data_IF_957003479959
#
_entry.id   IF_957003479959
#
_cell.length_a   1.000
_cell.length_b   1.000
_cell.length_c   1.000
_cell.angle_alpha   90.00
_cell.angle_beta   90.00
_cell.angle_gamma   90.00
#
_symmetry.space_group_name_H-M   'P 1'
#
loop_
_entity.id
_entity.type
_entity.pdbx_description
1 polymer ?
#
# COMPACT_ATOMS: atom_id res chain seq x y z
N UNK A 1 17.67 -66.51 59.12
CA UNK A 1 16.20 -66.51 58.51
C UNK A 1 15.67 -65.04 58.42
N UNK A 2 15.10 -65.14 57.22
CA UNK A 2 15.03 -64.11 56.28
C UNK A 2 14.50 -62.53 57.02
N UNK A 3 15.04 -60.90 56.44
CA UNK A 3 14.43 -59.84 56.23
C UNK A 3 15.21 -59.18 55.66
N UNK A 4 15.51 -58.93 54.58
CA UNK A 4 14.76 -57.92 53.27
C UNK A 4 15.50 -56.40 53.52
N UNK A 5 16.05 -56.17 52.18
CA UNK A 5 16.93 -55.42 51.65
C UNK A 5 16.33 -54.01 50.93
N UNK A 6 15.96 -53.15 51.91
CA UNK A 6 15.33 -52.04 51.40
C UNK A 6 16.06 -51.22 50.95
N UNK A 7 16.65 -50.86 49.51
CA UNK A 7 16.89 -50.14 48.56
C UNK A 7 16.29 -48.72 48.63
N UNK A 8 16.80 -47.44 49.14
CA UNK A 8 15.68 -46.09 48.74
C UNK A 8 15.99 -46.00 47.15
N UNK A 9 14.58 -45.24 46.16
CA UNK A 9 14.32 -45.63 45.23
C UNK A 9 15.01 -43.88 45.17
N UNK A 10 16.03 -43.60 44.47
CA UNK A 10 16.53 -42.62 44.03
C UNK A 10 15.78 -41.66 42.59
N UNK A 11 14.56 -41.03 43.43
CA UNK A 11 13.78 -40.51 42.04
C UNK A 11 14.30 -39.32 41.73
N UNK A 12 15.39 -39.23 39.97
CA UNK A 12 16.01 -38.73 39.64
C UNK A 12 14.71 -37.99 38.69
N UNK A 13 14.62 -36.56 39.14
CA UNK A 13 13.05 -36.29 38.28
C UNK A 13 14.07 -35.53 37.60
N UNK A 14 14.19 -35.80 36.08
CA UNK A 14 14.83 -34.95 34.74
C UNK A 14 13.63 -33.98 34.33
N UNK A 15 14.18 -33.06 34.89
CA UNK A 15 13.23 -31.63 34.65
C UNK A 15 14.16 -31.24 33.05
N UNK A 16 13.62 -31.88 32.12
CA UNK A 16 13.79 -31.55 30.69
C UNK A 16 13.45 -29.72 30.84
N UNK A 17 14.22 -29.04 31.21
CA UNK A 17 14.09 -27.80 30.29
C UNK A 17 13.76 -27.16 29.16
N UNK A 18 12.57 -26.57 28.64
CA UNK A 18 12.02 -26.77 27.40
C UNK A 18 13.53 -25.31 27.08
N UNK A 19 13.73 -25.48 26.19
CA UNK A 19 14.79 -24.82 25.90
C UNK A 19 13.34 -23.69 24.82
N UNK A 20 12.69 -22.64 25.22
CA UNK A 20 11.95 -21.94 24.51
C UNK A 20 13.10 -21.36 23.74
N UNK A 21 13.59 -20.93 22.36
CA UNK A 21 14.01 -20.54 21.09
C UNK A 21 13.63 -19.30 21.74
N UNK A 22 14.57 -18.14 22.38
CA UNK A 22 14.11 -16.85 22.52
C UNK A 22 13.70 -16.36 20.93
N UNK A 23 12.63 -16.09 20.51
CA UNK A 23 12.30 -15.49 19.08
C UNK A 23 12.82 -14.24 18.97
N UNK A 24 14.49 -14.40 18.25
CA UNK A 24 15.27 -13.35 17.87
C UNK A 24 14.50 -12.69 17.14
N UNK A 25 13.57 -11.58 17.39
CA UNK A 25 12.88 -10.46 17.12
C UNK A 25 13.38 -10.44 15.75
N UNK A 26 12.17 -10.46 14.79
CA UNK A 26 12.81 -10.42 13.18
C UNK A 26 12.80 -9.14 13.00
N UNK A 27 14.34 -8.40 13.38
CA UNK A 27 14.54 -7.22 13.22
C UNK A 27 14.53 -6.70 11.90
N UNK A 28 13.70 -6.07 11.53
CA UNK A 28 13.41 -5.32 10.16
C UNK A 28 14.06 -4.27 10.52
N UNK A 29 15.17 -3.81 11.59
CA UNK A 29 16.40 -2.87 11.70
C UNK A 29 17.32 -2.78 10.86
N UNK A 30 18.68 -2.06 11.19
CA UNK A 30 19.48 -1.81 10.71
C UNK A 30 20.53 -2.66 10.82
N UNK A 31 20.10 -3.78 11.83
CA UNK A 31 20.84 -5.04 11.95
C UNK A 31 20.32 -6.22 11.46
N UNK A 32 19.06 -6.14 10.77
CA UNK A 32 18.80 -7.14 9.49
C UNK A 32 19.22 -7.08 7.94
N UNK A 33 20.02 -6.10 8.03
CA UNK A 33 20.78 -5.53 6.82
C UNK A 33 21.76 -6.29 6.66
N UNK A 34 22.37 -6.66 7.64
CA UNK A 34 23.63 -7.57 7.70
C UNK A 34 23.66 -9.33 7.40
N UNK A 35 22.43 -9.50 7.42
CA UNK A 35 22.09 -11.08 7.54
C UNK A 35 22.12 -11.02 6.09
N UNK A 36 22.97 -12.29 5.08
CA UNK A 36 22.92 -12.93 4.57
C UNK A 36 21.61 -13.59 4.08
N UNK A 37 20.50 -12.89 2.84
CA UNK A 37 19.45 -13.49 2.73
C UNK A 37 19.64 -14.71 1.50
N UNK A 38 18.98 -15.76 2.08
CA UNK A 38 18.99 -17.18 0.97
C UNK A 38 17.19 -17.49 0.37
N UNK A 39 17.38 -17.84 -0.82
CA UNK A 39 16.11 -18.08 -1.10
C UNK A 39 15.44 -17.06 -2.47
N UNK A 40 16.04 -15.87 -2.18
CA UNK A 40 15.59 -14.62 -3.29
C UNK A 40 16.45 -14.18 -4.28
N UNK A 41 15.84 -13.69 -5.17
CA UNK A 41 16.88 -13.54 -6.56
C UNK A 41 15.69 -12.32 -6.75
N UNK A 42 16.14 -11.05 -6.45
CA UNK A 42 16.31 -10.00 -7.41
C UNK A 42 15.97 -9.94 -8.39
N UNK A 43 14.55 -8.93 -8.69
CA UNK A 43 14.44 -8.64 -10.51
C UNK A 43 13.59 -7.30 -10.30
N UNK A 44 13.82 -6.59 -11.46
CA UNK A 44 13.85 -5.26 -11.87
C UNK A 44 12.86 -5.44 -13.12
N UNK A 45 11.63 -4.74 -13.64
CA UNK A 45 10.93 -4.36 -14.67
C UNK A 45 10.72 -2.92 -14.99
N UNK A 46 11.45 -2.30 -15.26
CA UNK A 46 11.29 -1.32 -16.02
C UNK A 46 11.10 -0.76 -17.48
N UNK A 47 10.62 1.07 -17.89
CA UNK A 47 10.55 1.51 -18.75
C UNK A 47 12.02 1.72 -19.68
N UNK A 48 13.07 0.53 -19.09
CA UNK A 48 14.45 1.08 -20.08
C UNK A 48 14.80 0.94 -21.35
N UNK A 49 15.09 1.10 -22.36
CA UNK A 49 15.27 1.24 -23.73
C UNK A 49 15.98 -0.45 -23.97
N UNK A 50 15.18 -1.21 -24.45
CA UNK A 50 15.44 -2.68 -24.51
C UNK A 50 16.76 -2.76 -25.69
N UNK A 51 17.05 -1.68 -26.70
CA UNK A 51 18.02 -1.78 -27.64
C UNK A 51 19.57 -1.20 -27.03
N UNK A 52 19.58 -0.74 -25.57
CA UNK A 52 20.49 0.18 -24.92
C UNK A 52 21.04 1.38 -25.21
N UNK A 53 19.61 1.96 -25.99
CA UNK A 53 19.70 3.51 -26.29
C UNK A 53 19.46 4.12 -24.95
N UNK A 54 18.93 5.20 -25.16
CA UNK A 54 18.32 6.37 -23.97
C UNK A 54 16.82 6.55 -24.34
N UNK A 55 15.94 5.58 -24.63
CA UNK A 55 14.77 5.95 -24.80
C UNK A 55 14.38 5.10 -23.48
N UNK A 56 14.34 5.53 -22.67
CA UNK A 56 14.12 4.74 -21.57
C UNK A 56 12.64 4.87 -20.35
N UNK A 57 11.41 5.39 -21.55
CA UNK A 57 10.35 5.23 -21.19
C UNK A 57 9.27 5.03 -21.98
N UNK A 58 8.12 4.67 -22.13
CA UNK A 58 6.76 4.49 -22.49
C UNK A 58 6.29 5.56 -23.17
N UNK A 59 6.38 5.64 -24.22
CA UNK A 59 6.19 6.91 -25.13
C UNK A 59 4.47 6.37 -25.82
N UNK A 60 3.91 7.95 -25.76
CA UNK A 60 2.60 7.96 -26.58
C UNK A 60 1.18 7.33 -26.17
N UNK A 61 1.14 7.24 -24.58
CA UNK A 61 0.22 6.41 -24.30
C UNK A 61 -1.07 7.39 -24.00
N UNK A 62 -2.35 6.71 -25.31
CA UNK A 62 -2.98 7.34 -25.38
C UNK A 62 -4.33 7.87 -24.77
N UNK A 63 -5.12 8.69 -24.91
CA UNK A 63 -6.24 8.81 -24.01
C UNK A 63 -7.67 7.44 -23.87
N UNK A 64 -7.70 6.66 -23.12
CA UNK A 64 -8.34 5.64 -22.55
C UNK A 64 -7.98 4.83 -23.16
N UNK A 65 -5.97 4.62 -23.50
CA UNK A 65 -5.55 3.57 -23.25
C UNK A 65 -5.03 2.72 -21.93
N UNK A 66 -5.16 1.82 -22.14
CA UNK A 66 -4.19 0.43 -20.54
C UNK A 66 -3.33 -0.20 -21.31
N UNK A 67 -2.15 0.39 -20.32
CA UNK A 67 -0.39 0.05 -20.38
C UNK A 67 -0.44 -0.60 -19.27
N UNK A 68 -0.24 -1.64 -19.30
CA UNK A 68 0.63 -3.06 -18.90
C UNK A 68 1.80 -2.70 -18.44
N UNK A 69 2.30 -2.17 -17.20
CA UNK A 69 3.52 -2.34 -16.54
C UNK A 69 4.66 -2.96 -16.09
N UNK A 70 3.66 -4.72 -15.33
CA UNK A 70 4.55 -5.30 -14.70
C UNK A 70 3.33 -6.56 -15.15
N UNK A 71 4.07 -7.62 -15.55
CA UNK A 71 3.50 -8.86 -15.65
C UNK A 71 4.29 -10.30 -15.16
N UNK A 72 4.44 -10.77 -14.07
CA UNK A 72 5.01 -11.57 -14.01
C UNK A 72 4.46 -13.07 -13.34
N UNK A 73 4.97 -14.02 -14.06
CA UNK A 73 4.36 -15.76 -13.06
C UNK A 73 5.13 -15.89 -11.64
N UNK A 74 4.63 -17.04 -11.23
CA UNK A 74 5.33 -17.70 -10.10
C UNK A 74 5.39 -16.62 -8.72
N UNK A 75 6.02 -17.05 -7.66
CA UNK A 75 5.92 -16.05 -6.19
C UNK A 75 6.92 -15.55 -6.16
N UNK A 76 6.57 -14.04 -5.89
CA UNK A 76 7.41 -12.68 -5.15
C UNK A 76 6.60 -11.91 -4.08
N UNK A 77 7.79 -10.83 -3.82
CA UNK A 77 7.48 -9.57 -2.99
C UNK A 77 7.71 -8.26 -4.09
N UNK A 78 6.78 -7.44 -4.44
CA UNK A 78 7.41 -6.14 -4.76
C UNK A 78 7.54 -5.10 -3.83
N UNK A 79 8.80 -4.80 -3.45
CA UNK A 79 9.63 -3.59 -2.72
C UNK A 79 9.82 -2.37 -2.71
N UNK A 80 9.85 -2.02 -4.41
CA UNK A 80 10.17 -0.80 -4.51
C UNK A 80 9.46 -0.19 -5.82
N UNK A 81 8.53 0.34 -6.31
CA UNK A 81 7.89 0.68 -6.80
C UNK A 81 8.62 2.82 -7.21
N UNK A 82 9.06 2.89 -7.84
CA UNK A 82 9.07 4.58 -8.57
C UNK A 82 8.49 5.02 -10.32
N UNK A 83 8.23 5.55 -10.24
CA UNK A 83 7.41 6.26 -11.40
C UNK A 83 7.40 7.73 -11.22
N UNK A 84 7.86 8.22 -13.06
CA UNK A 84 7.80 9.50 -13.11
C UNK A 84 6.84 9.60 -14.51
N UNK A 85 5.89 10.76 -15.05
CA UNK A 85 5.63 11.00 -15.89
C UNK A 85 5.77 12.53 -16.35
N UNK A 86 5.51 12.46 -17.80
CA UNK A 86 5.24 13.74 -18.74
C UNK A 86 4.63 13.81 -19.94
N UNK A 87 3.39 14.44 -19.76
CA UNK A 87 3.84 16.07 -19.24
C UNK A 87 4.06 16.26 -17.66
N UNK A 88 3.95 17.12 -17.21
CA UNK A 88 3.88 17.62 -15.96
C UNK A 88 2.81 17.41 -15.46
N UNK A 89 2.26 17.81 -13.81
CA UNK A 89 0.91 17.94 -13.49
C UNK A 89 -0.02 19.09 -13.85
N UNK A 90 0.85 20.11 -14.09
CA UNK A 90 0.19 21.73 -14.39
C UNK A 90 -0.67 21.43 -16.17
N UNK A 91 0.00 20.05 -16.91
CA UNK A 91 -0.58 20.00 -18.35
C UNK A 91 -0.97 18.56 -18.18
N UNK A 92 -1.05 17.58 -16.86
CA UNK A 92 -1.58 16.27 -17.20
C UNK A 92 -1.90 15.93 -15.56
N UNK A 93 -3.00 15.65 -15.51
CA UNK A 93 -3.98 15.95 -14.25
C UNK A 93 -3.47 13.87 -13.27
N UNK A 94 -2.94 14.13 -12.79
CA UNK A 94 -2.30 12.66 -12.36
C UNK A 94 -3.58 11.78 -11.72
N UNK A 95 -4.36 12.76 -11.30
CA UNK A 95 -5.94 12.04 -10.47
C UNK A 95 -6.66 11.38 -11.25
N UNK A 96 -6.29 11.55 -12.97
CA UNK A 96 -7.14 10.96 -14.21
C UNK A 96 -6.33 9.44 -14.72
N UNK A 97 -5.37 9.36 -13.92
CA UNK A 97 -4.11 8.16 -14.38
C UNK A 97 -4.50 6.94 -13.44
N UNK A 98 -5.58 5.91 -13.63
CA UNK A 98 -5.72 5.35 -12.60
C UNK A 98 -4.87 3.46 -13.15
N UNK A 99 -4.24 3.59 -11.74
CA UNK A 99 -3.00 2.48 -11.38
C UNK A 99 -3.93 1.42 -10.94
N UNK A 100 -4.07 0.31 -11.52
CA UNK A 100 -4.45 -1.12 -10.72
C UNK A 100 -3.28 -2.08 -10.98
N UNK A 101 -3.35 -2.68 -9.67
CA UNK A 101 -2.78 -4.18 -9.41
C UNK A 101 -3.76 -5.24 -9.35
N UNK A 102 -3.64 -6.44 -9.64
CA UNK A 102 -3.74 -7.84 -9.66
C UNK A 102 -2.58 -8.75 -9.13
N UNK A 103 -3.63 -9.49 -8.23
CA UNK A 103 -2.69 -10.41 -7.61
C UNK A 103 -3.17 -11.76 -8.12
N UNK A 104 -2.50 -13.16 -8.08
CA UNK A 104 -2.91 -14.67 -8.06
C UNK A 104 -3.77 -14.76 -8.97
N UNK A 105 -3.52 -13.99 -10.03
CA UNK A 105 -4.81 -14.33 -11.66
C UNK A 105 -5.91 -13.79 -11.33
N UNK A 106 -6.22 -12.82 -9.74
CA UNK A 106 -7.29 -12.57 -9.75
C UNK A 106 -7.77 -11.69 -11.23
N UNK A 107 -8.77 -11.46 -11.36
CA UNK A 107 -9.68 -10.85 -12.26
C UNK A 107 -10.48 -9.57 -12.10
N UNK A 108 -9.95 -9.37 -10.61
CA UNK A 108 -10.78 -8.00 -10.10
C UNK A 108 -9.13 -7.49 -10.10
N UNK A 109 -8.90 -6.10 -9.71
CA UNK A 109 -7.85 -5.49 -9.42
C UNK A 109 -7.97 -5.32 -7.55
N UNK A 110 -7.11 -5.62 -6.75
CA UNK A 110 -6.82 -5.52 -5.32
C UNK A 110 -6.34 -4.10 -5.11
N UNK A 111 -5.30 -3.20 -6.14
CA UNK A 111 -5.42 -2.14 -5.64
C UNK A 111 -5.88 -1.26 -6.50
N UNK A 112 -6.71 -0.18 -6.64
CA UNK A 112 -7.08 0.87 -7.61
C UNK A 112 -7.64 1.95 -6.96
N UNK A 113 -6.99 2.96 -7.84
CA UNK A 113 -6.51 4.23 -7.26
C UNK A 113 -6.31 5.06 -8.40
N UNK A 114 -6.34 6.40 -8.41
CA UNK A 114 -5.76 7.29 -9.24
C UNK A 114 -4.21 7.48 -8.53
N UNK A 115 -3.35 7.87 -9.49
CA UNK A 115 -1.85 7.09 -9.15
C UNK A 115 -1.21 8.33 -8.06
N UNK A 116 -1.83 9.81 -8.54
CA UNK A 116 -1.81 10.69 -7.77
C UNK A 116 -2.17 10.43 -6.34
N UNK A 117 -2.81 10.26 -5.71
CA UNK A 117 -3.97 10.06 -4.52
C UNK A 117 -3.22 9.20 -4.09
N UNK A 118 -2.89 7.62 -4.48
CA UNK A 118 -2.32 6.97 -4.45
C UNK A 118 -0.73 7.22 -3.62
N UNK A 119 0.38 7.80 -4.66
CA UNK A 119 1.25 8.52 -4.03
C UNK A 119 1.29 9.51 -2.97
N UNK A 120 0.20 9.59 -2.39
CA UNK A 120 0.29 11.31 -1.60
C UNK A 120 0.04 12.57 -2.39
N UNK A 121 -0.48 12.67 -3.39
CA UNK A 121 -0.31 13.40 -3.96
C UNK A 121 -2.17 13.91 -4.65
N UNK A 122 -2.83 14.51 -3.82
CA UNK A 122 -4.29 14.80 -3.67
C UNK A 122 -4.12 16.09 -5.43
N UNK A 123 -5.83 15.73 -5.33
CA UNK A 123 -6.35 16.45 -6.62
C UNK A 123 -5.34 16.70 -8.07
N UNK A 124 -5.28 17.82 -8.58
CA UNK A 124 -4.47 18.05 -9.44
C UNK A 124 -3.01 18.98 -9.05
N UNK A 125 -2.67 18.35 -7.52
CA UNK A 125 -1.65 19.22 -7.23
C UNK A 125 0.16 18.35 -7.13
N UNK A 126 0.94 18.85 -7.07
CA UNK A 126 2.20 18.74 -7.23
C UNK A 126 2.84 19.51 -5.98
N UNK A 127 3.60 18.05 -4.98
CA UNK A 127 4.03 19.08 -3.99
C UNK A 127 5.21 17.49 -3.45
N UNK A 128 6.38 18.06 -2.72
CA UNK A 128 6.95 17.15 -2.26
C UNK A 128 6.63 16.41 -1.14
N UNK A 129 6.66 15.50 -0.38
CA UNK A 129 6.15 14.59 0.38
C UNK A 129 7.52 13.43 1.09
N UNK A 130 7.25 13.10 2.03
CA UNK A 130 7.84 11.91 2.54
C UNK A 130 7.59 11.17 3.98
N UNK A 131 7.09 9.52 4.09
CA UNK A 131 6.78 9.21 5.29
C UNK A 131 7.70 7.71 4.54
N UNK A 132 7.49 7.13 5.58
CA UNK A 132 8.14 5.29 5.39
C UNK A 132 7.94 5.12 4.08
N UNK A 133 6.61 4.42 4.25
CA UNK A 133 6.09 3.64 2.82
C UNK A 133 5.38 4.75 1.64
N UNK A 134 6.05 5.87 1.48
CA UNK A 134 5.61 6.58 0.77
C UNK A 134 6.46 7.82 0.26
N UNK A 135 6.78 8.28 -0.66
CA UNK A 135 8.12 9.18 -1.31
C UNK A 135 8.02 9.97 -2.59
N UNK A 136 7.70 11.28 -2.42
CA UNK A 136 7.78 12.20 -3.76
C UNK A 136 8.33 13.34 -4.02
N UNK A 137 9.50 12.66 -4.34
CA UNK A 137 10.85 13.34 -4.87
C UNK A 137 11.19 14.91 -5.19
N UNK A 138 12.40 15.34 -5.81
CA UNK A 138 12.73 16.89 -6.46
C UNK A 138 11.76 16.87 -7.55
N UNK A 139 11.92 18.24 -8.08
CA UNK A 139 11.59 18.50 -9.04
C UNK A 139 9.41 18.84 -8.49
N UNK A 140 9.71 19.44 -7.62
CA UNK A 140 7.99 19.68 -7.22
C UNK A 140 7.30 18.76 -7.16
N UNK A 141 7.42 17.18 -6.78
CA UNK A 141 6.52 16.35 -6.59
C UNK A 141 6.51 15.27 -7.80
N UNK A 142 7.29 15.05 -8.96
CA UNK A 142 7.30 14.63 -9.74
C UNK A 142 7.99 12.76 -9.85
N UNK A 143 8.48 12.42 -8.61
CA UNK A 143 9.52 11.28 -8.43
C UNK A 143 8.42 10.52 -7.51
N UNK A 144 7.48 9.74 -8.27
CA UNK A 144 7.19 8.94 -7.12
C UNK A 144 7.15 8.01 -6.23
N UNK A 145 7.42 7.28 -5.63
CA UNK A 145 8.02 6.33 -4.63
C UNK A 145 7.43 5.54 -3.93
N UNK A 146 7.37 4.15 -3.88
CA UNK A 146 6.59 3.38 -2.77
C UNK A 146 6.94 2.18 -2.40
N UNK A 147 7.71 1.81 -1.01
CA UNK A 147 8.49 1.02 -0.34
C UNK A 147 7.51 -0.53 0.11
N UNK A 148 5.95 0.00 -0.05
CA UNK A 148 5.19 -1.04 0.49
C UNK A 148 5.40 -2.52 -0.22
N UNK A 149 5.82 -3.28 0.65
CA UNK A 149 5.70 -5.12 0.44
C UNK A 149 4.40 -5.25 -0.23
N UNK A 150 4.50 -6.00 -1.58
CA UNK A 150 3.31 -6.42 -2.14
C UNK A 150 3.49 -7.51 -2.37
N UNK A 151 3.41 -8.84 -1.15
CA UNK A 151 3.35 -10.03 -2.13
C UNK A 151 2.38 -10.68 -2.85
N UNK A 152 2.67 -11.59 -3.37
CA UNK A 152 1.80 -12.25 -4.57
C UNK A 152 2.40 -13.52 -4.30
N UNK A 153 1.76 -14.89 -4.94
CA UNK A 153 2.19 -16.43 -4.54
C UNK A 153 2.03 -16.81 -6.61
N UNK A 154 0.90 -16.39 -7.40
CA UNK A 154 0.90 -16.89 -8.35
C UNK A 154 1.26 -15.82 -10.04
N UNK A 155 1.52 -14.85 -9.45
CA UNK A 155 2.38 -13.60 -10.01
C UNK A 155 1.41 -12.87 -10.00
N UNK A 156 1.64 -11.32 -10.55
CA UNK A 156 1.28 -10.42 -10.36
C UNK A 156 0.91 -9.42 -11.79
N UNK A 157 0.13 -8.45 -11.70
CA UNK A 157 -0.38 -7.66 -12.74
C UNK A 157 -0.02 -6.61 -12.43
N UNK A 158 0.45 -5.13 -13.01
CA UNK A 158 0.15 -3.82 -13.47
C UNK A 158 0.34 -3.19 -14.19
N UNK A 159 -1.10 -2.32 -14.46
CA UNK A 159 -1.29 -1.48 -15.52
C UNK A 159 -1.63 -0.25 -15.11
N UNK A 160 -2.03 1.05 -16.15
CA UNK A 160 -2.30 2.02 -15.68
C UNK A 160 -3.31 1.91 -17.18
N UNK A 161 -4.73 2.84 -16.85
CA UNK A 161 -5.17 3.75 -18.10
C UNK A 161 -5.17 5.06 -17.88
N UNK A 162 -5.00 5.52 -18.95
CA UNK A 162 -4.82 6.63 -19.40
C UNK A 162 -6.46 7.90 -19.28
N UNK A 163 -7.17 8.59 -18.40
CA UNK A 163 -7.97 9.02 -18.37
C UNK A 163 -8.31 10.63 -18.58
N UNK A 164 -7.34 10.69 -18.56
CA UNK A 164 -6.74 12.77 -19.15
C UNK A 164 -7.42 13.31 -19.98
N UNK A 165 -7.85 12.32 -21.19
CA UNK A 165 -8.35 12.99 -21.99
C UNK A 165 -7.05 13.79 -23.14
N UNK A 166 -6.14 13.24 -22.17
CA UNK A 166 -4.32 14.14 -22.89
C UNK A 166 -3.57 12.73 -23.35
N UNK A 167 -2.57 13.01 -23.96
CA UNK A 167 -1.28 11.85 -23.88
C UNK A 167 -0.56 12.29 -23.31
N UNK A 168 0.04 11.18 -22.58
CA UNK A 168 0.95 10.81 -21.92
C UNK A 168 2.36 10.72 -22.56
N UNK A 169 2.84 11.65 -22.57
CA UNK A 169 4.24 11.70 -23.73
C UNK A 169 5.40 10.64 -23.32
N UNK A 170 5.53 10.64 -22.07
CA UNK A 170 6.63 10.05 -21.43
C UNK A 170 6.03 9.32 -20.11
N UNK A 171 6.11 8.19 -20.08
CA UNK A 171 6.23 7.05 -18.45
C UNK A 171 6.94 6.18 -18.36
N UNK A 172 7.99 7.09 -17.25
CA UNK A 172 9.11 6.15 -16.60
C UNK A 172 8.85 5.38 -15.43
N UNK A 173 9.14 4.61 -15.44
CA UNK A 173 8.46 3.11 -14.05
C UNK A 173 9.70 2.22 -13.32
N UNK A 174 10.15 1.86 -12.06
CA UNK A 174 10.36 0.69 -11.56
C UNK A 174 9.42 0.22 -10.86
N UNK A 175 9.46 -1.17 -11.26
CA UNK A 175 9.13 -2.23 -10.60
C UNK A 175 9.91 -3.14 -9.94
N UNK A 176 10.61 -2.90 -8.86
CA UNK A 176 11.77 -4.41 -7.94
C UNK A 176 10.83 -5.19 -6.95
N UNK A 177 11.39 -6.01 -7.43
CA UNK A 177 10.70 -7.28 -6.36
C UNK A 177 11.67 -8.09 -5.94
N UNK A 178 11.55 -9.24 -5.27
CA UNK A 178 12.47 -10.08 -5.43
C UNK A 178 11.56 -11.19 -5.36
N UNK A 179 12.01 -12.44 -6.45
CA UNK A 179 11.40 -13.80 -6.73
C UNK A 179 11.86 -14.65 -5.95
N UNK A 180 11.10 -15.34 -5.26
CA UNK A 180 11.04 -16.83 -4.33
C UNK A 180 10.25 -17.88 -4.96
N UNK A 181 10.33 -19.04 -4.57
CA UNK A 181 10.04 -20.13 -4.84
C UNK A 181 8.30 -20.76 -3.99
N UNK A 182 8.70 -19.83 -3.04
CA UNK A 182 7.61 -19.73 -2.28
C UNK A 182 7.07 -18.56 -1.21
N UNK A 183 5.90 -18.41 -0.61
CA UNK A 183 5.51 -17.20 0.34
C UNK A 183 5.95 -18.27 1.48
N UNK A 184 6.24 -17.17 2.38
CA UNK A 184 5.50 -17.09 3.62
C UNK A 184 4.11 -17.72 3.82
N UNK A 185 3.84 -18.64 4.75
CA UNK A 185 2.54 -18.60 5.02
C UNK A 185 1.39 -17.69 5.96
N UNK A 186 2.12 -16.59 6.36
CA UNK A 186 1.34 -15.64 6.76
C UNK A 186 1.52 -14.57 5.94
N UNK A 187 1.89 -14.53 4.69
CA UNK A 187 1.69 -13.49 3.88
C UNK A 187 0.94 -12.93 3.13
N UNK A 188 0.56 -11.76 3.68
CA UNK A 188 -0.77 -11.01 3.29
C UNK A 188 -0.98 -10.75 2.08
N UNK A 189 -1.87 -9.98 1.18
CA UNK A 189 -2.06 -9.25 0.13
C UNK A 189 -2.03 -7.92 0.18
N UNK A 190 -1.37 -6.68 -0.20
CA UNK A 190 -1.77 -5.56 -0.63
C UNK A 190 -2.81 -5.04 -1.11
N UNK A 191 -3.43 -3.75 -0.61
CA UNK A 191 -4.69 -3.35 -1.37
C UNK A 191 -4.59 -2.09 -0.91
N UNK A 192 -5.30 -1.63 -1.76
CA UNK A 192 -5.61 0.05 -1.89
C UNK A 192 -7.12 0.56 -2.43
N UNK A 193 -7.53 1.31 -1.89
CA UNK A 193 -8.92 1.66 -2.49
C UNK A 193 -8.59 3.28 -2.60
N UNK A 194 -9.25 3.62 -3.77
CA UNK A 194 -9.99 5.37 -3.49
C UNK A 194 -11.33 5.16 -3.52
N UNK A 195 -11.62 6.31 -2.83
CA UNK A 195 -13.03 6.81 -2.47
C UNK A 195 -13.47 8.29 -2.43
N UNK A 196 -14.20 9.25 -3.15
CA UNK A 196 -14.51 10.10 -3.05
C UNK A 196 -16.17 10.50 -3.03
N UNK A 197 -16.12 11.22 -1.75
CA UNK A 197 -17.27 11.82 -1.81
C UNK A 197 -17.56 13.57 -1.62
N UNK A 198 -18.44 14.02 -1.94
CA UNK A 198 -18.87 15.69 -1.70
C UNK A 198 -20.47 15.12 -0.59
N UNK A 199 -19.83 15.28 0.63
CA UNK A 199 -20.44 15.38 2.06
C UNK A 199 -21.49 15.76 1.91
N UNK A 200 -22.67 15.23 2.61
CA UNK A 200 -23.85 16.32 2.32
C UNK A 200 -23.86 16.74 4.20
N UNK A 201 -24.30 18.17 4.06
CA UNK A 201 -24.83 19.05 5.10
C UNK A 201 -25.99 18.19 6.38
N UNK A 202 -26.28 18.02 7.83
CA UNK A 202 -27.26 17.87 7.80
C UNK A 202 -28.49 18.66 7.36
N UNK A 203 -29.92 18.35 8.07
CA UNK A 203 -31.11 19.22 7.33
C UNK A 203 -31.21 20.25 8.10
N UNK A 204 -30.53 20.70 9.05
CA UNK A 204 -30.44 21.82 9.95
C UNK A 204 -29.40 22.75 9.70
N UNK A 205 -28.82 22.54 8.62
CA UNK A 205 -27.43 22.93 7.87
C UNK A 205 -26.09 22.52 8.91
N UNK A 206 -25.29 23.74 8.34
CA UNK A 206 -23.84 23.23 9.15
C UNK A 206 -23.56 23.54 10.33
N UNK A 207 -23.64 22.78 11.46
CA UNK A 207 -23.88 23.45 12.49
C UNK A 207 -22.97 23.25 13.40
N UNK A 208 -21.50 23.45 13.14
CA UNK A 208 -20.23 23.05 13.57
C UNK A 208 -20.36 24.01 15.04
N UNK A 209 -19.30 23.46 15.83
CA UNK A 209 -19.25 24.53 16.71
C UNK A 209 -20.56 24.96 17.51
N UNK A 210 -21.79 24.26 17.38
CA UNK A 210 -23.27 25.12 17.57
C UNK A 210 -22.98 26.29 17.49
N UNK A 211 -22.60 26.64 16.12
CA UNK A 211 -22.95 28.23 15.68
C UNK A 211 -24.37 28.46 15.12
N UNK A 212 -25.20 27.52 14.63
CA UNK A 212 -26.62 27.64 14.41
C UNK A 212 -27.84 27.08 15.31
N UNK A 213 -26.99 26.88 16.37
CA UNK A 213 -28.00 25.92 17.88
C UNK A 213 -26.92 24.48 18.17
N UNK A 214 -27.85 23.75 19.05
CA UNK A 214 -27.65 22.64 19.55
C UNK A 214 -27.41 21.99 18.93
N UNK A 215 -26.14 20.72 18.82
CA UNK A 215 -25.36 19.98 18.24
C UNK A 215 -26.38 18.59 18.37
N UNK A 216 -26.27 17.97 17.56
CA UNK A 216 -26.73 16.59 17.08
C UNK A 216 -26.15 15.75 17.95
N UNK A 217 -26.37 14.01 18.15
CA UNK A 217 -25.59 12.77 18.32
C UNK A 217 -25.29 11.99 17.32
N UNK A 218 -24.57 11.13 17.18
CA UNK A 218 -23.83 10.30 15.80
C UNK A 218 -23.43 9.05 16.72
N UNK A 219 -24.06 8.62 17.23
CA UNK A 219 -23.85 7.49 17.76
C UNK A 219 -23.73 5.82 17.24
N UNK A 220 -23.84 5.95 16.22
CA UNK A 220 -23.44 4.94 15.25
C UNK A 220 -22.94 4.97 13.88
N UNK A 221 -22.62 6.06 13.62
CA UNK A 221 -21.84 6.86 11.83
C UNK A 221 -22.84 6.79 10.81
N UNK A 222 -23.88 6.57 11.13
CA UNK A 222 -24.90 6.27 9.81
C UNK A 222 -24.56 6.72 8.63
N UNK A 223 -23.82 8.29 8.64
CA UNK A 223 -23.48 9.17 8.00
C UNK A 223 -22.08 9.41 7.65
N UNK A 224 -21.23 8.91 8.49
CA UNK A 224 -19.92 8.56 8.30
C UNK A 224 -19.43 8.69 6.98
N UNK A 225 -18.26 9.24 6.26
CA UNK A 225 -17.56 8.86 5.33
C UNK A 225 -16.65 7.83 5.30
N UNK A 226 -16.70 7.07 4.27
CA UNK A 226 -16.20 5.46 4.09
C UNK A 226 -15.18 5.58 3.97
N UNK A 227 -13.96 5.29 4.79
CA UNK A 227 -12.63 5.18 4.89
C UNK A 227 -12.16 3.63 4.01
N UNK A 228 -12.89 2.58 4.45
CA UNK A 228 -12.53 1.06 4.03
C UNK A 228 -13.93 -0.03 5.09
N UNK A 229 -14.41 -0.29 3.87
CA UNK A 229 -15.08 -1.68 3.93
C UNK A 229 -14.53 -3.02 3.49
N UNK A 230 -13.91 -3.75 4.08
CA UNK A 230 -13.31 -4.94 4.07
C UNK A 230 -13.68 -6.10 4.52
N UNK A 231 -13.80 -7.32 3.92
CA UNK A 231 -13.92 -8.63 4.78
C UNK A 231 -13.03 -9.50 4.49
N UNK A 232 -12.52 -9.63 5.77
CA UNK A 232 -11.19 -11.22 5.24
C UNK A 232 -10.69 -10.77 6.64
N UNK A 233 -9.45 -11.57 6.53
CA UNK A 233 -8.22 -11.12 8.10
C UNK A 233 -7.09 -10.55 7.54
N UNK A 234 -6.73 -9.59 8.17
CA UNK A 234 -5.85 -8.26 7.52
C UNK A 234 -5.78 -7.58 8.82
N UNK A 235 -5.01 -6.37 8.63
CA UNK A 235 -4.87 -5.08 8.98
C UNK A 235 -4.37 -4.30 8.54
N UNK A 236 -5.44 -2.90 8.93
CA UNK A 236 -5.53 -1.35 7.99
C UNK A 236 -3.90 -0.80 8.62
N UNK A 237 -3.27 -0.31 7.29
CA UNK A 237 -1.75 0.37 7.34
C UNK A 237 -1.70 1.91 6.89
N UNK A 238 -2.68 2.53 6.66
CA UNK A 238 -3.37 4.05 6.31
C UNK A 238 -3.94 4.40 5.35
N UNK A 239 -4.13 5.87 5.53
CA UNK A 239 -4.88 6.38 4.73
C UNK A 239 -4.19 7.68 3.90
N UNK A 240 -4.16 8.16 2.76
CA UNK A 240 -4.38 9.33 2.50
C UNK A 240 -5.49 10.26 2.62
N UNK A 241 -5.85 11.04 3.24
CA UNK A 241 -7.12 11.73 3.45
C UNK A 241 -7.13 13.14 2.83
N UNK A 242 -7.95 13.48 1.92
CA UNK A 242 -7.45 14.61 1.48
C UNK A 242 -9.17 15.63 0.90
N UNK A 243 -8.92 16.52 1.80
CA UNK A 243 -10.49 17.49 2.20
C UNK A 243 -10.40 18.80 1.45
N UNK A 244 -11.10 19.35 0.63
CA UNK A 244 -11.22 20.85 0.66
C UNK A 244 -12.87 21.13 0.68
N UNK A 245 -12.26 21.79 1.90
CA UNK A 245 -13.40 22.89 2.82
C UNK A 245 -13.43 23.54 2.41
N UNK A 246 -15.06 24.00 1.61
CA UNK A 246 -15.74 25.22 1.18
C UNK A 246 -16.18 26.33 1.82
N UNK A 247 -15.66 26.27 3.61
CA UNK A 247 -16.21 26.85 4.65
C UNK A 247 -14.71 27.39 5.52
N UNK A 248 -14.66 28.80 5.56
CA UNK A 248 -13.60 28.65 6.67
C UNK A 248 -13.92 28.53 8.15
N UNK A 249 -15.00 27.41 8.51
CA UNK A 249 -14.86 26.82 9.57
C UNK A 249 -13.72 25.55 9.52
N UNK A 250 -13.76 25.73 10.41
CA UNK A 250 -12.61 24.05 10.88
C UNK A 250 -13.34 22.84 10.39
N UNK A 251 -12.57 21.91 9.77
CA UNK A 251 -13.56 20.42 9.30
C UNK A 251 -13.32 19.43 10.43
N UNK A 252 -12.24 19.13 11.24
CA UNK A 252 -11.84 18.22 11.57
C UNK A 252 -12.04 18.33 13.08
N UNK A 253 -13.33 18.66 13.81
CA UNK A 253 -14.03 17.86 14.51
C UNK A 253 -14.66 16.48 14.11
N UNK A 254 -14.82 15.98 13.25
CA UNK A 254 -15.20 14.64 13.15
C UNK A 254 -13.98 13.66 13.58
N UNK A 255 -14.67 12.52 14.63
CA UNK A 255 -14.08 11.18 14.90
C UNK A 255 -14.12 10.45 14.21
N UNK A 256 -13.07 9.48 14.03
CA UNK A 256 -12.90 8.39 13.41
C UNK A 256 -13.70 7.15 14.46
N UNK A 257 -14.42 6.18 13.39
CA UNK A 257 -15.14 5.50 13.47
C UNK A 257 -14.66 3.80 13.44
N UNK A 258 -14.04 3.39 14.31
CA UNK A 258 -13.99 1.86 13.74
C UNK A 258 -14.35 0.92 14.24
N UNK A 259 -15.25 -0.10 13.23
CA UNK A 259 -15.87 -1.65 13.58
C UNK A 259 -15.05 -2.39 13.04
N UNK A 260 -14.98 -3.51 14.36
CA UNK A 260 -14.19 -4.58 13.86
C UNK A 260 -14.85 -6.13 14.13
#
# INVERSE_FOLDING_TARGET
>A
MKRDYLLPLLSLLLTVGSVIPAEAQESGDLAGLARIRSGLTTKRISSYDRTGGNNDRFENIKPGEVRELFNVKGAGMINHIWITIAPPPEQLNRNDIILRMYWDGNSFASVESPIGPFFGQGWNESYPFSCLPLAVGPVEGRALVSYFVMPFARGARIEIENQTGALIRAFYYYVDYVEMKELPEDAGRFCAWYNHELTEALPDGENEWSTLGPQGKNPRGERNYLIADIKGKGHFVGVNYYVHSPTPMWYGEGDDMIFI
#
